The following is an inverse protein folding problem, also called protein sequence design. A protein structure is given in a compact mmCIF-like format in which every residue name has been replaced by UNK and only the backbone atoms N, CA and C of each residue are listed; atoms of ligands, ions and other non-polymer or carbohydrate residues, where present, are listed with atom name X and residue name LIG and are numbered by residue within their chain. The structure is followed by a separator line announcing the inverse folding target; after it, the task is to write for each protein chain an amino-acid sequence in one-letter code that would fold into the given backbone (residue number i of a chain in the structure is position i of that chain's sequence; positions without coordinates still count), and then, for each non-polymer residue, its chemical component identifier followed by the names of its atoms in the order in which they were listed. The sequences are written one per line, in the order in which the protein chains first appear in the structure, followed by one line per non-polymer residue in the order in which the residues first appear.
data_IF_982225074155
#
_entry.id   IF_982225074155
#
_cell.length_a   1.000
_cell.length_b   1.000
_cell.length_c   1.000
_cell.angle_alpha   90.00
_cell.angle_beta   90.00
_cell.angle_gamma   90.00
#
_symmetry.space_group_name_H-M   'P 1'
#
loop_
_entity.id
_entity.type
_entity.pdbx_description
1 polymer ?
#
# COMPACT_ATOMS: atom_id res chain seq x y z
N UNK A 1 -59.31 55.41 80.29
CA UNK A 1 -60.18 53.73 80.81
C UNK A 1 -61.68 54.23 80.13
N UNK A 2 -62.11 53.55 79.18
CA UNK A 2 -63.06 53.29 78.73
C UNK A 2 -64.27 54.43 78.82
N UNK A 3 -65.12 55.13 77.59
CA UNK A 3 -65.57 53.97 76.21
C UNK A 3 -66.15 55.10 75.30
N UNK A 4 -65.40 55.64 74.31
CA UNK A 4 -66.21 56.06 73.37
C UNK A 4 -66.43 55.14 72.21
N UNK A 5 -67.94 54.88 71.34
CA UNK A 5 -68.21 55.98 70.63
C UNK A 5 -69.88 55.86 70.20
N UNK A 6 -70.55 56.25 69.97
CA UNK A 6 -71.59 56.56 69.37
C UNK A 6 -72.61 57.81 68.93
N UNK A 7 -72.41 57.77 67.93
CA UNK A 7 -73.61 59.19 67.37
C UNK A 7 -74.03 58.92 65.96
N UNK A 8 -75.30 59.25 65.47
CA UNK A 8 -75.89 59.45 64.60
C UNK A 8 -75.61 59.89 63.34
N UNK A 9 -76.39 59.72 61.96
CA UNK A 9 -77.21 59.74 61.21
C UNK A 9 -77.06 61.11 59.95
N UNK A 10 -77.05 61.26 59.24
CA UNK A 10 -77.65 61.79 58.00
C UNK A 10 -76.50 63.00 57.25
N UNK A 11 -76.62 62.45 55.55
CA UNK A 11 -77.08 63.51 55.20
C UNK A 11 -76.34 64.95 54.57
N UNK A 12 -75.18 64.92 53.76
CA UNK A 12 -75.55 65.40 52.27
C UNK A 12 -74.14 65.37 51.08
N UNK A 13 -74.17 65.17 50.10
CA UNK A 13 -73.49 65.41 48.93
C UNK A 13 -73.73 64.52 48.31
N UNK A 14 -74.58 64.77 47.00
CA UNK A 14 -74.17 65.28 46.00
C UNK A 14 -72.88 64.32 44.99
N UNK A 15 -73.84 63.79 44.00
CA UNK A 15 -73.41 63.54 42.65
C UNK A 15 -72.01 63.52 42.18
N UNK A 16 -71.69 62.27 41.81
CA UNK A 16 -71.48 62.15 39.90
C UNK A 16 -72.00 60.42 39.86
N UNK A 17 -72.67 60.10 38.73
CA UNK A 17 -73.23 59.46 37.79
C UNK A 17 -72.41 58.26 37.58
N UNK A 18 -72.49 56.94 38.58
CA UNK A 18 -72.22 55.56 38.34
C UNK A 18 -72.77 54.91 37.90
N UNK A 19 -73.96 54.65 37.31
CA UNK A 19 -74.80 53.86 37.15
C UNK A 19 -75.27 53.91 35.42
N UNK A 20 -75.56 53.12 34.55
CA UNK A 20 -75.67 51.57 34.35
C UNK A 20 -75.38 51.64 33.00
N UNK A 21 -74.86 50.55 32.60
CA UNK A 21 -74.49 49.66 31.28
C UNK A 21 -74.21 48.25 31.68
N UNK A 22 -75.36 47.58 31.82
CA UNK A 22 -75.62 46.30 31.86
C UNK A 22 -75.28 45.75 30.26
N UNK A 23 -74.01 45.63 29.46
CA UNK A 23 -73.75 45.65 28.44
C UNK A 23 -74.13 43.85 28.34
N UNK A 24 -74.94 43.48 27.54
CA UNK A 24 -75.42 42.07 27.33
C UNK A 24 -74.05 41.60 26.84
N UNK A 25 -73.86 40.30 27.15
CA UNK A 25 -72.58 39.36 26.93
C UNK A 25 -72.62 39.16 24.98
N UNK A 26 -73.71 39.27 24.64
CA UNK A 26 -74.05 39.40 23.24
C UNK A 26 -73.31 40.68 22.40
N UNK A 27 -73.58 41.82 23.21
CA UNK A 27 -73.07 43.10 22.53
C UNK A 27 -71.75 43.12 23.10
N UNK A 28 -71.19 43.02 23.63
CA UNK A 28 -69.49 42.83 23.85
C UNK A 28 -69.02 41.68 23.00
N UNK A 29 -69.71 40.64 22.86
CA UNK A 29 -68.95 39.64 22.10
C UNK A 29 -68.78 40.49 20.58
N UNK A 30 -69.90 41.17 19.97
CA UNK A 30 -70.19 41.60 18.50
C UNK A 30 -69.05 42.90 18.91
N UNK A 31 -68.46 43.45 19.60
CA UNK A 31 -67.80 44.46 19.47
C UNK A 31 -66.50 44.06 19.61
N UNK A 32 -66.12 42.75 20.26
CA UNK A 32 -64.81 42.22 19.98
C UNK A 32 -64.84 41.82 19.07
N UNK A 33 -66.04 41.12 18.27
CA UNK A 33 -65.53 40.21 16.86
C UNK A 33 -65.46 41.65 15.62
N UNK A 34 -66.31 42.80 15.97
CA UNK A 34 -65.82 43.60 14.77
C UNK A 34 -64.73 44.50 14.56
N UNK A 35 -64.29 44.53 15.99
CA UNK A 35 -63.10 45.73 16.48
C UNK A 35 -61.73 44.83 16.23
N UNK A 36 -61.93 43.38 15.89
CA UNK A 36 -60.82 42.60 15.57
C UNK A 36 -60.78 42.14 13.92
N UNK A 37 -61.79 42.82 12.81
CA UNK A 37 -62.28 42.36 11.53
C UNK A 37 -61.88 40.63 11.42
N UNK A 38 -62.82 39.82 12.58
CA UNK A 38 -62.83 38.58 12.20
C UNK A 38 -64.17 37.98 11.30
N UNK A 39 -64.03 38.52 9.90
CA UNK A 39 -64.81 37.41 9.29
C UNK A 39 -65.62 36.39 10.05
N UNK A 40 -67.31 36.12 10.09
CA UNK A 40 -67.91 34.96 10.74
C UNK A 40 -67.80 33.65 9.88
N UNK A 41 -67.62 34.01 9.10
CA UNK A 41 -67.52 33.02 7.42
C UNK A 41 -66.54 31.74 7.75
N UNK A 42 -65.64 32.24 8.97
CA UNK A 42 -64.52 30.69 8.96
C UNK A 42 -65.20 30.18 9.95
N UNK A 43 -65.95 29.10 9.00
CA UNK A 43 -66.30 27.41 9.53
C UNK A 43 -64.66 26.90 10.16
N UNK A 44 -64.88 25.99 11.11
CA UNK A 44 -63.82 25.04 11.47
C UNK A 44 -63.25 23.82 10.76
N UNK A 45 -63.93 24.17 9.05
CA UNK A 45 -63.24 23.11 8.39
C UNK A 45 -62.18 24.21 7.72
N UNK A 46 -62.02 25.61 7.79
CA UNK A 46 -61.07 26.06 6.63
C UNK A 46 -59.58 26.28 7.16
N UNK A 47 -59.49 25.96 8.39
CA UNK A 47 -58.16 25.93 9.62
C UNK A 47 -57.74 24.69 9.28
N UNK A 48 -58.39 23.91 9.69
CA UNK A 48 -58.08 22.30 9.84
C UNK A 48 -57.55 21.90 8.38
N UNK A 49 -58.13 22.10 7.24
CA UNK A 49 -57.39 22.46 5.80
C UNK A 49 -56.08 23.21 5.98
N UNK A 50 -55.81 23.92 6.26
CA UNK A 50 -54.85 24.87 5.98
C UNK A 50 -53.78 24.09 7.28
N UNK A 51 -53.50 23.51 8.48
CA UNK A 51 -53.17 22.98 9.36
C UNK A 51 -52.44 21.70 8.83
N UNK A 52 -53.59 20.95 8.24
CA UNK A 52 -52.80 19.71 7.44
C UNK A 52 -52.17 20.17 6.07
N UNK A 53 -52.00 21.11 5.48
CA UNK A 53 -51.53 21.43 4.56
C UNK A 53 -49.99 21.79 4.93
N UNK A 54 -49.91 22.73 5.99
CA UNK A 54 -49.15 23.11 6.58
C UNK A 54 -47.82 22.40 7.47
N UNK A 55 -48.70 21.36 7.89
CA UNK A 55 -47.99 19.87 8.65
C UNK A 55 -47.17 19.15 7.97
N UNK A 56 -48.18 18.99 6.30
CA UNK A 56 -47.73 18.16 5.43
C UNK A 56 -46.42 18.97 4.56
N UNK A 57 -46.50 20.01 4.49
CA UNK A 57 -45.08 21.11 4.33
C UNK A 57 -44.09 20.56 4.71
N UNK A 58 -44.15 20.48 6.48
CA UNK A 58 -43.04 20.89 7.20
C UNK A 58 -42.74 19.31 7.35
N UNK A 59 -43.51 18.15 7.35
CA UNK A 59 -43.18 17.02 7.25
C UNK A 59 -42.28 16.53 5.83
N UNK A 60 -42.80 17.25 4.33
CA UNK A 60 -42.14 16.22 3.26
C UNK A 60 -40.46 17.49 3.39
N UNK A 61 -40.68 18.77 4.21
CA UNK A 61 -39.53 19.22 3.96
C UNK A 61 -38.32 18.69 4.99
N UNK A 62 -38.80 17.81 5.96
CA UNK A 62 -38.53 16.94 7.23
C UNK A 62 -37.75 16.00 6.39
N UNK A 63 -38.71 15.20 6.27
CA UNK A 63 -38.06 14.13 5.12
C UNK A 63 -36.74 14.17 3.81
N UNK A 64 -37.10 15.47 3.20
CA UNK A 64 -35.85 15.58 2.33
C UNK A 64 -34.68 16.18 2.97
N UNK A 65 -34.55 16.95 4.37
CA UNK A 65 -33.79 17.42 4.81
C UNK A 65 -32.97 15.85 5.38
N UNK A 66 -33.61 14.83 5.51
CA UNK A 66 -33.37 13.67 6.10
C UNK A 66 -32.74 12.78 5.08
N UNK A 67 -33.45 12.85 4.62
CA UNK A 67 -32.45 12.27 3.15
C UNK A 67 -31.36 12.59 2.53
N UNK A 68 -31.25 14.14 2.22
CA UNK A 68 -30.10 14.82 1.93
C UNK A 68 -28.86 14.65 3.29
N UNK A 69 -29.37 14.87 4.34
CA UNK A 69 -28.08 14.44 5.60
C UNK A 69 -27.94 12.47 5.45
N UNK A 70 -29.13 11.72 5.15
CA UNK A 70 -28.86 10.26 4.53
C UNK A 70 -27.64 10.53 3.42
N UNK A 71 -27.88 10.92 2.44
CA UNK A 71 -27.35 10.78 1.20
C UNK A 71 -25.45 11.09 1.00
N UNK A 72 -25.58 12.52 2.24
CA UNK A 72 -24.53 13.14 2.38
C UNK A 72 -23.83 12.03 3.68
N UNK A 73 -24.03 11.41 4.69
CA UNK A 73 -23.50 10.31 5.76
C UNK A 73 -23.09 9.31 4.59
N UNK A 74 -23.81 8.85 3.71
CA UNK A 74 -23.57 7.32 2.77
C UNK A 74 -22.42 7.98 1.79
N UNK A 75 -22.55 9.33 0.94
CA UNK A 75 -21.49 9.50 0.20
C UNK A 75 -19.91 10.14 1.17
N UNK A 76 -20.51 10.41 2.52
CA UNK A 76 -19.08 11.22 3.33
C UNK A 76 -18.67 10.39 3.77
N UNK A 77 -18.74 9.11 4.51
CA UNK A 77 -17.70 7.90 4.42
C UNK A 77 -17.64 6.87 3.09
N UNK A 78 -16.73 8.22 2.09
CA UNK A 78 -15.87 7.10 0.86
C UNK A 78 -15.09 6.62 1.83
N UNK A 79 -15.13 4.97 1.80
CA UNK A 79 -13.99 3.61 2.14
C UNK A 79 -12.76 4.24 1.29
N UNK A 80 -12.34 4.49 1.64
CA UNK A 80 -11.01 4.99 0.99
C UNK A 80 -9.73 3.30 1.16
N UNK A 81 -10.52 2.52 0.50
CA UNK A 81 -9.83 1.40 0.84
C UNK A 81 -8.05 1.43 0.31
N UNK A 82 -7.28 1.46 1.06
CA UNK A 82 -6.14 0.88 0.60
C UNK A 82 -5.47 -0.32 -0.14
N UNK A 83 -5.03 -0.19 -1.26
CA UNK A 83 -4.50 -1.52 -2.37
C UNK A 83 -3.86 -2.41 -1.58
N UNK A 84 -3.84 -3.77 -1.46
CA UNK A 84 -3.07 -4.44 -0.97
C UNK A 84 -1.98 -5.43 -1.96
N UNK A 85 -0.78 -5.53 -1.62
CA UNK A 85 -0.18 -6.11 -2.75
C UNK A 85 -0.41 -7.59 -1.90
N UNK A 86 -0.65 -9.09 -2.55
CA UNK A 86 -1.02 -10.67 -2.18
C UNK A 86 -0.30 -11.21 -3.31
N UNK A 87 0.35 -12.45 -2.86
CA UNK A 87 0.23 -13.61 -3.34
C UNK A 87 2.03 -13.70 -4.32
N UNK A 88 2.53 -12.71 -3.46
CA UNK A 88 4.03 -12.66 -4.00
C UNK A 88 4.58 -14.13 -4.07
N UNK A 89 5.39 -13.98 -5.07
CA UNK A 89 5.96 -15.25 -5.38
C UNK A 89 7.48 -14.85 -6.26
N UNK A 90 8.47 -14.80 -5.51
CA UNK A 90 10.07 -14.87 -6.40
C UNK A 90 10.35 -16.37 -6.55
N UNK A 91 10.49 -16.42 -7.68
CA UNK A 91 11.46 -17.91 -8.34
C UNK A 91 11.96 -17.92 -9.05
N UNK A 92 13.18 -18.25 -8.70
CA UNK A 92 14.97 -18.61 -9.30
C UNK A 92 14.38 -18.98 -11.38
N UNK A 93 15.26 -18.47 -11.62
CA UNK A 93 15.20 -19.36 -13.35
C UNK A 93 16.09 -20.60 -12.95
N UNK A 94 15.76 -21.82 -13.93
CA UNK A 94 16.34 -22.82 -14.14
C UNK A 94 18.14 -22.76 -13.71
N UNK A 95 18.72 -21.66 -13.91
CA UNK A 95 20.09 -21.83 -14.20
C UNK A 95 20.58 -20.82 -13.02
N UNK A 96 19.74 -20.56 -12.31
CA UNK A 96 19.57 -19.33 -10.99
C UNK A 96 20.69 -17.96 -11.15
N UNK A 97 20.41 -17.87 -12.82
CA UNK A 97 20.96 -16.28 -13.34
C UNK A 97 19.62 -15.20 -13.26
N UNK A 98 18.75 -15.30 -12.97
CA UNK A 98 17.18 -14.24 -12.51
C UNK A 98 16.30 -14.63 -11.58
N UNK A 99 15.35 -14.16 -11.20
CA UNK A 99 14.51 -14.56 -10.46
C UNK A 99 13.31 -13.71 -11.19
N UNK A 100 12.00 -14.15 -11.28
CA UNK A 100 10.95 -13.80 -11.95
C UNK A 100 9.78 -13.54 -10.37
N UNK A 101 9.65 -12.42 -10.51
CA UNK A 101 8.08 -12.25 -9.71
C UNK A 101 7.49 -11.76 -9.91
N UNK A 102 6.19 -12.67 -9.54
CA UNK A 102 4.49 -12.50 -9.68
C UNK A 102 4.07 -11.90 -8.41
N UNK A 103 3.51 -11.24 -8.62
CA UNK A 103 2.41 -10.81 -7.49
C UNK A 103 0.78 -10.04 -8.19
N UNK A 104 -0.14 -10.33 -6.89
CA UNK A 104 -1.32 -9.58 -7.50
C UNK A 104 -1.53 -9.00 -6.58
N UNK A 105 -2.50 -7.57 -7.10
CA UNK A 105 -2.90 -6.32 -6.35
C UNK A 105 -4.40 -6.20 -6.00
N UNK A 106 -4.62 -6.80 -4.82
CA UNK A 106 -6.28 -6.72 -4.31
C UNK A 106 -6.41 -5.18 -3.95
N UNK A 107 -7.23 -5.35 -5.12
CA UNK A 107 -7.60 -3.08 -4.65
C UNK A 107 -9.37 -2.76 -5.02
N UNK A 108 -10.17 -1.99 -4.51
CA UNK A 108 -11.39 -2.33 -5.13
C UNK A 108 -11.77 -1.02 -6.07
N UNK A 109 -10.57 -0.45 -5.98
CA UNK A 109 -10.55 0.63 -7.36
C UNK A 109 -9.62 0.46 -8.49
N UNK A 110 -9.73 0.30 -9.89
CA UNK A 110 -8.57 0.31 -10.59
C UNK A 110 -6.81 0.96 -10.12
N UNK A 111 -6.21 -0.17 -10.52
CA UNK A 111 -4.90 0.37 -10.52
C UNK A 111 -4.51 1.57 -11.45
N UNK A 112 -4.37 2.72 -11.07
CA UNK A 112 -3.43 3.38 -11.97
C UNK A 112 -1.83 3.44 -12.26
N UNK A 113 -1.34 2.72 -11.54
CA UNK A 113 0.17 2.85 -11.83
C UNK A 113 0.85 1.57 -10.67
N UNK A 114 1.66 0.79 -11.28
CA UNK A 114 2.69 -0.07 -10.69
C UNK A 114 3.88 0.40 -10.59
N UNK A 115 5.02 0.58 -9.62
CA UNK A 115 6.56 1.13 -9.72
C UNK A 115 6.83 -0.31 -9.10
N UNK A 116 8.56 -0.24 -9.59
CA UNK A 116 8.92 -1.52 -8.96
C UNK A 116 10.68 -0.69 -8.68
N UNK A 117 11.09 -1.08 -8.14
CA UNK A 117 12.82 -0.78 -7.84
C UNK A 117 13.31 -1.55 -7.09
N UNK A 118 14.54 -1.91 -7.62
CA UNK A 118 15.36 -3.22 -7.00
C UNK A 118 16.87 -2.31 -6.75
N UNK A 119 17.24 -2.74 -5.40
CA UNK A 119 18.15 -1.31 -5.06
C UNK A 119 18.61 0.10 -5.42
N UNK A 120 17.19 0.43 -5.19
CA UNK A 120 17.17 2.13 -6.03
C UNK A 120 16.61 2.20 -7.39
N UNK A 121 17.30 1.38 -7.72
CA UNK A 121 17.12 1.26 -9.58
C UNK A 121 15.25 0.71 -9.99
N UNK A 122 15.00 1.60 -10.87
CA UNK A 122 13.79 1.21 -11.70
C UNK A 122 13.52 0.29 -12.49
N UNK A 123 12.48 -0.63 -12.10
CA UNK A 123 12.63 -2.00 -13.08
C UNK A 123 11.23 -1.95 -14.04
N UNK A 124 11.09 -2.11 -14.81
CA UNK A 124 10.21 -2.26 -15.50
C UNK A 124 8.94 -3.39 -14.87
N UNK A 125 7.50 -3.21 -15.05
CA UNK A 125 7.00 -4.56 -14.43
C UNK A 125 5.27 -4.53 -15.83
N UNK A 126 5.57 -6.09 -15.95
CA UNK A 126 5.04 -6.39 -16.99
C UNK A 126 3.18 -6.72 -16.32
N UNK A 127 2.33 -6.62 -16.87
CA UNK A 127 0.97 -6.50 -17.05
C UNK A 127 0.09 -7.70 -17.00
N UNK A 128 0.06 -8.84 -16.10
CA UNK A 128 -0.31 -10.18 -16.86
C UNK A 128 -2.26 -10.15 -17.23
N UNK A 129 -2.16 -8.72 -16.50
CA UNK A 129 -4.20 -8.84 -16.43
C UNK A 129 -4.83 -9.13 -15.37
N UNK A 130 -5.86 -9.03 -14.87
CA UNK A 130 -6.66 -9.37 -13.78
C UNK A 130 -6.16 -9.24 -12.62
N UNK A 131 -5.43 -7.51 -12.61
CA UNK A 131 -4.24 -7.32 -11.24
C UNK A 131 -2.94 -8.18 -10.92
N UNK A 132 -2.44 -8.78 -11.37
CA UNK A 132 -1.90 -9.61 -11.97
C UNK A 132 -0.59 -9.13 -12.63
N UNK A 133 0.35 -8.85 -11.97
CA UNK A 133 2.32 -8.40 -12.78
C UNK A 133 3.30 -9.82 -12.66
N UNK A 134 4.16 -9.05 -12.89
CA UNK A 134 5.46 -10.35 -13.31
C UNK A 134 6.17 -8.95 -13.16
N UNK A 135 7.60 -9.01 -13.01
CA UNK A 135 8.84 -8.65 -13.75
C UNK A 135 10.20 -9.57 -13.30
N UNK A 136 11.29 -9.39 -14.62
CA UNK A 136 12.30 -9.91 -14.11
C UNK A 136 13.13 -9.44 -13.30
N UNK A 137 14.51 -10.00 -12.26
CA UNK A 137 15.61 -9.39 -11.66
C UNK A 137 16.47 -10.06 -12.03
N UNK A 138 17.84 -9.45 -12.10
CA UNK A 138 19.09 -10.12 -12.70
C UNK A 138 20.12 -10.21 -11.49
N UNK A 139 19.43 -9.30 -9.92
CA UNK A 139 20.71 -9.34 -9.29
C UNK A 139 19.83 -9.69 -7.82
N UNK A 140 20.27 -10.09 -6.65
CA UNK A 140 19.92 -9.89 -5.38
C UNK A 140 19.88 -8.80 -5.05
N UNK A 141 18.99 -8.34 -4.11
CA UNK A 141 18.94 -7.51 -2.88
C UNK A 141 17.45 -7.21 -2.66
N UNK A 142 16.98 -6.08 -2.62
CA UNK A 142 15.90 -5.70 -1.50
C UNK A 142 14.60 -5.16 -3.06
N UNK A 143 13.46 -5.54 -3.20
CA UNK A 143 12.94 -5.10 -4.55
C UNK A 143 11.54 -4.56 -3.70
N UNK A 144 11.18 -3.24 -4.31
CA UNK A 144 10.57 -2.36 -3.81
C UNK A 144 9.72 -2.26 -4.95
N UNK A 145 7.88 -2.63 -4.14
CA UNK A 145 6.83 -2.60 -5.21
C UNK A 145 5.98 -1.18 -4.66
N UNK A 146 5.67 -0.81 -5.23
CA UNK A 146 4.56 0.71 -5.11
C UNK A 146 3.56 0.76 -6.28
N UNK A 147 2.34 0.45 -5.51
CA UNK A 147 0.95 0.37 -6.19
C UNK A 147 0.50 1.71 -6.04
N UNK A 148 -0.33 2.39 -7.14
CA UNK A 148 -0.75 3.52 -6.72
C UNK A 148 -2.46 3.61 -7.35
N UNK A 149 -3.42 3.42 -6.96
CA UNK A 149 -4.54 3.35 -7.12
C UNK A 149 -5.23 4.64 -8.25
N UNK A 150 -6.15 4.87 -8.29
CA UNK A 150 -6.65 6.32 -9.49
C UNK A 150 -7.31 6.86 -8.16
N UNK A 151 -7.57 6.76 -6.91
CA UNK A 151 -7.89 7.28 -6.12
C UNK A 151 -6.54 8.20 -5.40
N UNK A 152 -5.52 7.86 -5.54
CA UNK A 152 -4.11 8.35 -5.60
C UNK A 152 -3.89 7.60 -4.15
N UNK A 153 -4.27 6.53 -3.74
CA UNK A 153 -4.00 5.80 -2.55
C UNK A 153 -2.48 4.51 -2.95
N UNK A 154 -1.25 4.83 -2.08
CA UNK A 154 -0.55 4.43 -2.39
C UNK A 154 -0.53 2.84 -1.34
N UNK A 155 -0.19 1.83 -1.88
CA UNK A 155 0.70 0.56 -0.85
C UNK A 155 1.80 0.27 -1.43
N UNK A 156 2.57 -0.08 -1.01
CA UNK A 156 4.15 -0.76 -0.80
C UNK A 156 4.48 -1.70 -0.33
N UNK A 157 5.32 -2.67 -0.55
CA UNK A 157 5.53 -4.43 -0.19
C UNK A 157 7.09 -4.13 -0.49
N UNK A 158 7.87 -4.44 0.57
CA UNK A 158 9.53 -4.92 0.30
C UNK A 158 9.50 -6.35 0.06
N UNK A 159 10.21 -6.65 -0.75
CA UNK A 159 10.72 -8.36 -1.30
C UNK A 159 12.36 -8.47 -1.02
N UNK A 160 12.99 -9.27 -0.22
CA UNK A 160 14.22 -9.80 -0.45
C UNK A 160 14.08 -10.88 -1.24
N UNK A 161 15.47 -10.39 -2.46
CA UNK A 161 16.35 -11.42 -3.66
C UNK A 161 17.30 -12.08 -3.42
N UNK A 162 17.40 -13.24 -2.83
CA UNK A 162 18.89 -13.70 -2.94
C UNK A 162 18.51 -15.28 -3.32
N UNK A 163 18.10 -15.43 -4.30
CA UNK A 163 17.95 -16.64 -4.97
C UNK A 163 18.77 -16.58 -6.56
N UNK A 164 19.30 -15.59 -7.01
CA UNK A 164 20.18 -15.37 -8.21
C UNK A 164 21.56 -16.09 -7.63
N UNK A 165 22.60 -16.60 -7.94
CA UNK A 165 24.07 -16.80 -7.83
C UNK A 165 24.48 -16.16 -8.50
N UNK A 166 25.45 -15.51 -7.14
CA UNK A 166 26.21 -14.35 -7.31
C UNK A 166 27.72 -14.88 -7.12
N UNK A 167 27.71 -16.33 -6.54
CA UNK A 167 28.59 -16.67 -5.55
C UNK A 167 30.23 -17.32 -6.89
N UNK A 168 31.46 -16.66 -6.77
CA UNK A 168 32.07 -17.66 -7.56
C UNK A 168 32.55 -19.06 -7.27
N UNK A 169 32.99 -20.01 -7.98
CA UNK A 169 33.56 -21.42 -7.29
C UNK A 169 34.74 -20.95 -6.58
N UNK A 170 34.88 -22.25 -5.92
CA UNK A 170 35.83 -22.45 -5.10
C UNK A 170 36.50 -23.45 -4.84
N UNK A 171 38.30 -23.19 -4.61
CA UNK A 171 39.30 -24.22 -4.43
C UNK A 171 38.97 -25.24 -2.83
N UNK A 172 38.36 -26.39 -3.60
CA UNK A 172 38.41 -26.86 -2.24
C UNK A 172 39.68 -28.00 -1.76
N UNK A 173 40.39 -28.24 -2.53
CA UNK A 173 41.86 -28.76 -2.22
C UNK A 173 42.80 -28.67 -3.90
N UNK A 174 43.94 -28.71 -3.31
CA UNK A 174 44.95 -28.61 -4.34
C UNK A 174 46.21 -30.02 -4.22
N UNK A 175 46.51 -30.16 -5.67
CA UNK A 175 48.35 -30.99 -5.53
C UNK A 175 48.61 -31.22 -6.51
N UNK A 176 49.87 -31.27 -6.27
CA UNK A 176 50.64 -31.85 -7.10
C UNK A 176 51.65 -33.22 -7.38
N UNK A 177 51.01 -33.49 -8.80
CA UNK A 177 52.00 -34.90 -9.77
C UNK A 177 52.18 -34.89 -10.64
N UNK A 178 53.83 -35.12 -10.40
CA UNK A 178 54.51 -35.17 -11.50
C UNK A 178 54.82 -34.05 -12.33
N UNK A 179 54.09 -33.47 -13.51
CA UNK A 179 54.29 -32.15 -14.15
C UNK A 179 52.79 -31.61 -14.26
N UNK A 180 52.20 -31.96 -13.32
CA UNK A 180 50.53 -31.35 -13.08
C UNK A 180 50.63 -30.58 -11.87
N UNK A 181 50.11 -29.65 -12.25
CA UNK A 181 48.92 -29.42 -10.80
C UNK A 181 47.07 -29.78 -10.92
N UNK A 182 46.70 -30.71 -9.82
CA UNK A 182 45.26 -30.70 -10.02
C UNK A 182 44.52 -30.18 -8.88
N UNK A 183 43.61 -29.62 -9.43
CA UNK A 183 42.74 -28.90 -8.50
C UNK A 183 41.05 -28.94 -8.21
N UNK A 184 40.74 -29.88 -7.14
CA UNK A 184 39.91 -29.63 -6.86
C UNK A 184 38.98 -28.33 -7.02
N UNK A 185 38.07 -28.03 -7.89
CA UNK A 185 36.79 -27.50 -8.15
C UNK A 185 35.58 -27.53 -7.37
N UNK A 186 35.03 -26.95 -6.48
CA UNK A 186 33.00 -26.50 -6.33
C UNK A 186 32.49 -25.53 -6.66
N UNK A 187 31.73 -25.52 -6.74
CA UNK A 187 30.23 -24.34 -7.55
C UNK A 187 29.43 -24.69 -5.99
N UNK A 188 29.68 -22.67 -5.08
CA UNK A 188 28.87 -23.63 -3.88
C UNK A 188 27.39 -22.49 -4.28
N UNK A 189 26.73 -21.56 -5.56
CA UNK A 189 25.93 -21.30 -6.00
C UNK A 189 24.45 -21.82 -6.51
N UNK A 190 25.06 -22.85 -7.05
CA UNK A 190 24.27 -24.22 -7.69
C UNK A 190 23.69 -23.82 -9.39
N UNK A 191 24.23 -22.82 -9.52
CA UNK A 191 24.89 -22.25 -11.35
C UNK A 191 25.33 -23.72 -12.06
N UNK A 192 26.35 -24.29 -11.11
CA UNK A 192 27.37 -24.95 -11.81
C UNK A 192 28.64 -24.57 -12.46
N UNK A 193 29.57 -25.32 -12.34
CA UNK A 193 31.06 -25.03 -13.00
C UNK A 193 30.95 -24.73 -14.72
N UNK A 194 31.78 -24.00 -15.28
CA UNK A 194 31.62 -23.85 -16.84
C UNK A 194 32.99 -24.35 -17.32
N UNK A 195 32.91 -25.69 -17.03
CA UNK A 195 34.42 -26.19 -17.59
C UNK A 195 34.99 -26.01 -18.44
N UNK A 196 33.83 -25.53 -20.03
CA UNK A 196 34.71 -25.03 -21.23
C UNK A 196 35.37 -24.03 -20.89
N UNK A 197 34.95 -22.86 -19.96
CA UNK A 197 35.00 -21.29 -19.71
C UNK A 197 36.64 -21.49 -19.28
N UNK A 198 36.97 -22.44 -18.81
CA UNK A 198 38.45 -22.34 -17.70
C UNK A 198 39.43 -22.68 -19.09
N UNK A 199 40.76 -21.83 -18.27
CA UNK A 199 41.29 -21.20 -18.73
C UNK A 199 42.87 -20.94 -17.61
N UNK A 200 44.04 -20.81 -17.89
CA UNK A 200 45.09 -19.81 -17.46
C UNK A 200 45.33 -19.39 -18.09
N UNK A 201 46.27 -18.45 -17.65
CA UNK A 201 47.55 -17.39 -18.71
C UNK A 201 48.56 -17.14 -18.02
N UNK A 202 49.89 -16.83 -18.27
CA UNK A 202 50.72 -16.43 -17.49
C UNK A 202 51.35 -15.35 -18.97
N UNK A 203 52.85 -14.59 -18.57
CA UNK A 203 53.55 -13.35 -18.96
C UNK A 203 53.55 -13.89 -20.18
N UNK A 204 54.05 -15.11 -20.05
CA UNK A 204 54.22 -15.59 -21.98
C UNK A 204 53.47 -16.11 -22.60
N UNK A 205 52.18 -16.07 -22.49
CA UNK A 205 51.42 -17.15 -23.01
C UNK A 205 49.70 -16.65 -22.35
N UNK A 206 49.23 -15.61 -23.64
CA UNK A 206 48.15 -15.80 -23.59
C UNK A 206 46.39 -16.53 -22.71
N UNK A 207 46.94 -17.68 -22.94
CA UNK A 207 46.28 -19.04 -22.80
C UNK A 207 46.40 -20.05 -22.90
N UNK A 208 46.38 -20.82 -21.63
CA UNK A 208 46.43 -22.16 -21.59
C UNK A 208 45.52 -22.49 -21.16
N UNK A 209 44.69 -23.74 -22.23
CA UNK A 209 43.45 -25.18 -21.65
C UNK A 209 44.32 -25.94 -20.12
N UNK A 210 43.18 -26.33 -20.01
CA UNK A 210 43.55 -27.47 -18.64
C UNK A 210 44.11 -29.03 -19.73
N UNK A 211 44.94 -29.73 -18.91
CA UNK A 211 45.08 -30.61 -19.89
C UNK A 211 44.32 -31.69 -19.81
N UNK A 212 43.16 -31.67 -18.43
CA UNK A 212 41.88 -32.41 -18.39
C UNK A 212 41.09 -31.97 -17.31
N UNK A 213 39.94 -32.24 -17.60
CA UNK A 213 39.05 -32.17 -16.88
C UNK A 213 37.87 -33.10 -16.43
N UNK A 214 37.77 -33.00 -15.63
CA UNK A 214 36.39 -34.32 -14.58
C UNK A 214 35.46 -33.56 -14.03
N UNK A 215 34.56 -33.34 -14.46
CA UNK A 215 33.44 -32.78 -14.03
C UNK A 215 32.76 -33.32 -12.94
N UNK A 216 32.59 -34.68 -12.85
CA UNK A 216 31.80 -35.75 -11.82
C UNK A 216 32.44 -35.39 -10.67
N UNK A 217 33.77 -35.09 -10.59
CA UNK A 217 35.08 -35.11 -9.75
C UNK A 217 35.28 -33.42 -8.93
N UNK A 218 34.78 -32.79 -9.66
CA UNK A 218 35.64 -31.68 -9.42
C UNK A 218 36.68 -31.13 -9.71
N UNK A 219 37.15 -31.63 -10.55
CA UNK A 219 38.62 -32.10 -10.79
C UNK A 219 39.27 -31.07 -12.38
N UNK A 220 39.94 -30.66 -12.36
CA UNK A 220 40.43 -29.58 -13.10
C UNK A 220 42.04 -29.68 -13.11
N UNK A 221 43.12 -29.89 -14.09
CA UNK A 221 44.30 -30.54 -14.32
C UNK A 221 44.94 -29.27 -15.39
N UNK A 222 45.90 -28.76 -15.05
CA UNK A 222 46.77 -27.90 -15.80
C UNK A 222 48.42 -28.43 -15.49
N UNK A 223 49.36 -28.13 -16.61
CA UNK A 223 50.52 -28.32 -16.49
C UNK A 223 51.33 -27.30 -15.48
N UNK A 224 52.32 -27.85 -14.42
CA UNK A 224 52.78 -26.96 -13.61
C UNK A 224 53.31 -26.05 -14.05
N UNK A 225 53.24 -24.50 -13.42
CA UNK A 225 54.07 -23.43 -13.79
C UNK A 225 55.22 -23.40 -13.91
N UNK A 226 56.05 -22.96 -14.87
CA UNK A 226 57.43 -22.33 -15.15
C UNK A 226 57.75 -20.73 -14.18
N UNK A 227 56.40 -20.49 -14.42
CA UNK A 227 56.44 -18.63 -14.59
C UNK A 227 55.12 -18.33 -13.74
N UNK A 228 54.61 -17.44 -13.30
CA UNK A 228 53.58 -17.46 -12.53
C UNK A 228 52.54 -17.49 -13.56
N UNK A 229 51.37 -18.39 -12.90
CA UNK A 229 50.26 -18.68 -13.77
C UNK A 229 48.52 -18.16 -13.05
N UNK A 230 48.01 -17.56 -14.21
CA UNK A 230 47.05 -17.31 -13.31
C UNK A 230 45.66 -17.81 -13.90
N UNK A 231 45.33 -18.29 -12.93
CA UNK A 231 43.93 -19.69 -13.27
C UNK A 231 42.46 -18.81 -13.12
N UNK A 232 42.02 -19.03 -14.11
CA UNK A 232 40.51 -18.64 -14.40
C UNK A 232 39.49 -19.43 -14.49
N UNK A 233 38.48 -19.88 -13.10
CA UNK A 233 37.35 -20.62 -13.68
C UNK A 233 35.94 -19.89 -13.35
N UNK A 234 35.39 -20.07 -14.39
CA UNK A 234 34.31 -19.86 -14.56
C UNK A 234 32.92 -20.35 -14.18
N UNK A 235 31.95 -19.79 -13.42
CA UNK A 235 31.02 -20.74 -13.48
C UNK A 235 29.73 -20.16 -14.83
N UNK A 236 28.64 -20.92 -14.61
CA UNK A 236 27.65 -20.84 -15.69
C UNK A 236 27.19 -19.63 -15.70
N UNK A 237 26.78 -18.77 -14.19
CA UNK A 237 26.66 -17.28 -14.59
C UNK A 237 27.48 -16.14 -14.60
N UNK A 238 28.79 -16.58 -15.31
CA UNK A 238 30.24 -15.68 -15.21
C UNK A 238 30.52 -15.22 -13.88
N UNK A 239 30.49 -15.64 -12.70
CA UNK A 239 31.21 -15.48 -11.65
C UNK A 239 32.21 -16.23 -11.68
N UNK A 240 33.78 -15.41 -11.15
CA UNK A 240 34.75 -15.74 -11.67
C UNK A 240 35.83 -16.31 -10.51
N UNK A 241 36.33 -17.61 -10.15
CA UNK A 241 37.26 -17.78 -9.75
C UNK A 241 38.67 -17.62 -10.33
N UNK A 242 39.88 -16.34 -10.08
CA UNK A 242 40.95 -16.42 -10.41
C UNK A 242 42.05 -16.24 -9.07
N UNK A 243 42.89 -17.24 -9.48
CA UNK A 243 44.10 -17.96 -8.18
C UNK A 243 45.30 -17.51 -9.44
N UNK A 244 46.25 -17.42 -8.50
CA UNK A 244 47.69 -17.47 -8.77
C UNK A 244 48.40 -18.51 -8.26
N UNK A 245 49.15 -19.49 -9.18
CA UNK A 245 49.79 -20.43 -8.89
C UNK A 245 51.15 -19.47 -9.47
N UNK A 246 52.09 -19.77 -8.57
CA UNK A 246 53.40 -19.43 -8.26
C UNK A 246 54.44 -20.78 -9.03
N UNK A 247 55.39 -20.97 -9.33
CA UNK A 247 56.33 -21.72 -10.23
C UNK A 247 56.73 -22.10 -8.48
N UNK A 248 57.02 -23.53 -7.99
CA UNK A 248 58.00 -24.75 -7.46
C UNK A 248 59.20 -23.73 -7.45
N UNK A 249 60.00 -23.19 -6.13
CA UNK A 249 61.58 -23.15 -6.28
C UNK A 249 61.65 -24.14 -6.23
N UNK A 250 62.55 -24.98 -7.63
CA UNK A 250 63.16 -26.60 -7.30
C UNK A 250 64.43 -25.71 -6.21
N UNK A 251 64.33 -26.70 -5.24
CA UNK A 251 65.46 -27.10 -3.89
C UNK A 251 66.29 -27.41 -5.12
N UNK A 252 67.30 -26.84 -5.62
CA UNK A 252 68.82 -27.50 -6.27
C UNK A 252 68.73 -28.81 -5.51
N UNK A 253 68.78 -30.21 -5.06
CA UNK A 253 69.73 -30.78 -4.76
C UNK A 253 71.26 -30.76 -6.02
N UNK A 254 72.20 -30.41 -4.70
CA UNK A 254 73.19 -30.17 -5.43
C UNK A 254 73.94 -31.60 -4.62
N UNK A 255 74.77 -32.45 -4.86
CA UNK A 255 74.90 -33.67 -4.89
C UNK A 255 76.16 -33.72 -3.29
#
# INVERSE_FOLDING_TARGET
MRHEENNRNNQTSETSDFLHDKMNTGQLFECIMTDLDLDPSCSPRSGMKYRARFIRRCLIKGMLAAAAVGLFVFSGTGIVQKPSISSVKAAPSSDASSAKVTFHVDALFPVSQVNASLNEKDIDVDVLGNQDYSLEVEENGYLLLDVVSISGIHATQEISIDSIDDQAPVILSHSHEGDNIEIHVKDIGDSGIDYNGIYARTDSSDMIRPTCCEPSEGLVVFPYPSEDMYIVIPDLNQNRLVSVLHPGIGTGAEE
#
